data_IF_879521599838
#
_entry.id   IF_879521599838
#
_cell.length_a   1.000
_cell.length_b   1.000
_cell.length_c   1.000
_cell.angle_alpha   90.00
_cell.angle_beta   90.00
_cell.angle_gamma   90.00
#
_symmetry.space_group_name_H-M   'P 1'
#
loop_
_entity.id
_entity.type
_entity.pdbx_description
1 polymer ?
#
# COMPACT_ATOMS: atom_id res chain seq x y z
N UNK A 1 -24.22 21.17 -5.01
CA UNK A 1 -23.67 19.71 -4.32
C UNK A 1 -23.95 18.78 -5.28
N UNK A 2 -22.52 18.00 -5.30
CA UNK A 2 -22.50 16.97 -6.17
C UNK A 2 -22.01 15.89 -5.09
N UNK A 3 -23.20 14.76 -4.92
CA UNK A 3 -22.56 13.70 -4.25
C UNK A 3 -21.97 12.48 -5.44
N UNK A 4 -20.72 11.80 -4.30
CA UNK A 4 -19.76 10.94 -5.61
C UNK A 4 -20.06 9.66 -4.60
N UNK A 5 -20.02 8.30 -5.35
CA UNK A 5 -19.82 7.45 -5.21
C UNK A 5 -18.44 6.74 -5.51
N UNK A 6 -18.14 6.12 -4.82
CA UNK A 6 -16.59 5.50 -5.29
C UNK A 6 -16.50 4.24 -5.42
N UNK A 7 -16.28 3.76 -6.22
CA UNK A 7 -16.60 1.82 -5.81
C UNK A 7 -14.89 1.88 -5.63
N UNK A 8 -15.23 0.25 -5.05
CA UNK A 8 -13.73 -0.39 -5.50
C UNK A 8 -12.95 0.14 -4.29
N UNK A 9 -13.10 0.61 -3.40
CA UNK A 9 -11.81 0.85 -2.71
C UNK A 9 -10.44 0.41 -2.23
N UNK A 10 -10.87 -0.32 -1.39
CA UNK A 10 -9.91 -1.53 -1.48
C UNK A 10 -9.28 -2.39 -2.02
N UNK A 11 -8.60 -1.80 -3.24
CA UNK A 11 -8.26 -2.52 -4.34
C UNK A 11 -7.89 -2.30 -5.79
N UNK A 12 -8.85 -1.57 -6.05
CA UNK A 12 -9.13 -1.48 -7.70
C UNK A 12 -9.05 0.35 -7.85
N UNK A 13 -8.48 0.94 -7.08
CA UNK A 13 -8.26 2.29 -7.55
C UNK A 13 -9.29 3.01 -7.41
N UNK A 14 -10.72 2.80 -7.60
CA UNK A 14 -12.16 3.24 -7.96
C UNK A 14 -11.78 4.84 -7.99
N UNK A 15 -11.30 5.52 -7.05
CA UNK A 15 -11.27 6.94 -7.19
C UNK A 15 -10.42 7.43 -8.55
N UNK A 16 -8.89 6.85 -8.26
CA UNK A 16 -8.81 7.01 -9.91
C UNK A 16 -9.55 6.72 -11.14
N UNK A 17 -10.41 6.14 -11.59
CA UNK A 17 -11.23 5.92 -12.04
C UNK A 17 -12.45 6.82 -12.35
N UNK A 18 -13.07 7.21 -11.07
CA UNK A 18 -13.85 8.79 -11.32
C UNK A 18 -13.38 9.62 -11.46
N UNK A 19 -11.77 9.88 -11.37
CA UNK A 19 -11.17 11.27 -11.76
C UNK A 19 -10.98 11.27 -13.26
N UNK A 20 -10.79 10.10 -13.86
CA UNK A 20 -10.93 9.39 -15.28
C UNK A 20 -11.73 9.88 -15.84
N UNK A 21 -12.87 9.95 -15.92
CA UNK A 21 -14.34 9.93 -15.85
C UNK A 21 -14.70 11.34 -15.86
N UNK A 22 -13.95 12.45 -15.69
CA UNK A 22 -14.22 13.48 -15.20
C UNK A 22 -14.99 14.21 -14.36
N UNK A 23 -15.76 13.35 -13.38
CA UNK A 23 -16.65 13.79 -12.72
C UNK A 23 -16.09 14.65 -11.71
N UNK A 24 -15.22 14.90 -11.63
CA UNK A 24 -14.71 16.00 -10.03
C UNK A 24 -14.07 17.42 -11.26
N UNK A 25 -14.15 17.75 -12.16
CA UNK A 25 -13.66 18.65 -12.96
C UNK A 25 -13.85 19.84 -13.13
N UNK A 26 -15.39 20.12 -12.37
CA UNK A 26 -16.00 21.37 -12.24
C UNK A 26 -16.45 21.46 -10.69
N UNK A 27 -15.50 20.54 -9.69
CA UNK A 27 -15.50 20.92 -8.43
C UNK A 27 -14.25 21.23 -7.40
N UNK A 28 -14.67 22.29 -7.04
CA UNK A 28 -13.65 23.29 -6.37
C UNK A 28 -13.02 22.87 -4.83
N UNK A 29 -13.97 22.05 -3.87
CA UNK A 29 -14.03 21.53 -3.09
C UNK A 29 -14.28 19.96 -2.84
N UNK A 30 -13.80 19.32 -2.05
CA UNK A 30 -14.13 17.85 -1.54
C UNK A 30 -14.14 17.49 -0.52
N UNK A 31 -15.15 17.15 0.42
CA UNK A 31 -15.24 16.27 1.39
C UNK A 31 -15.46 14.53 1.16
N UNK A 32 -14.51 14.03 2.28
CA UNK A 32 -14.33 12.69 2.40
C UNK A 32 -13.72 12.11 4.12
N UNK A 33 -15.12 11.37 4.19
CA UNK A 33 -14.73 10.57 5.76
C UNK A 33 -14.26 9.27 5.79
N UNK A 34 -12.94 8.72 6.55
CA UNK A 34 -13.08 7.29 7.08
C UNK A 34 -13.41 7.38 8.91
N UNK A 35 -13.51 6.08 8.38
CA UNK A 35 -13.66 5.64 9.96
C UNK A 35 -12.45 5.83 10.70
N UNK A 36 -12.16 6.27 11.94
CA UNK A 36 -11.21 6.26 12.85
C UNK A 36 -11.56 5.41 14.57
N UNK A 37 -10.91 4.26 14.79
CA UNK A 37 -10.79 3.19 15.42
C UNK A 37 -10.20 4.06 17.03
N UNK A 38 -9.67 4.88 16.62
CA UNK A 38 -8.62 5.61 18.15
C UNK A 38 -9.84 6.56 18.47
N UNK A 39 -10.45 7.33 17.74
CA UNK A 39 -11.12 8.27 18.29
C UNK A 39 -12.76 7.90 18.84
N UNK A 40 -12.74 8.70 20.27
CA UNK A 40 -14.25 8.46 20.65
C UNK A 40 -15.44 8.55 19.84
N UNK A 41 -16.74 7.43 19.62
CA UNK A 41 -17.59 7.98 19.06
C UNK A 41 -18.30 9.26 18.86
N UNK A 42 -18.99 9.84 17.62
CA UNK A 42 -19.31 11.07 17.72
C UNK A 42 -18.12 12.15 17.35
N UNK A 43 -16.85 12.01 17.53
CA UNK A 43 -15.63 12.65 17.46
C UNK A 43 -15.40 12.88 16.23
N UNK A 44 -14.86 14.04 15.47
CA UNK A 44 -14.58 14.10 14.23
C UNK A 44 -12.99 14.86 14.24
N UNK A 45 -11.58 14.12 13.38
CA UNK A 45 -10.52 14.20 13.47
C UNK A 45 -9.67 15.24 12.05
N UNK A 46 -9.22 15.90 12.06
CA UNK A 46 -8.83 16.76 10.85
C UNK A 46 -7.28 17.49 11.12
N UNK A 47 -6.48 17.41 9.90
CA UNK A 47 -5.58 18.49 10.16
C UNK A 47 -5.27 19.30 9.14
N UNK A 48 -4.04 20.15 8.90
CA UNK A 48 -4.06 20.64 7.40
C UNK A 48 -2.97 20.17 7.41
N UNK A 49 -2.57 20.09 5.83
CA UNK A 49 -1.97 19.14 4.88
C UNK A 49 -1.98 17.59 4.90
N UNK A 50 -1.06 16.97 4.11
CA UNK A 50 -1.17 15.25 4.16
C UNK A 50 -1.82 14.96 4.97
N UNK A 51 -2.98 14.33 4.93
CA UNK A 51 -3.67 13.28 6.58
C UNK A 51 -3.84 11.48 6.36
N UNK A 52 -3.60 11.19 4.95
CA UNK A 52 -4.47 9.73 5.02
C UNK A 52 -2.35 9.25 3.86
N UNK A 53 -2.13 8.42 4.06
CA UNK A 53 -0.95 7.61 3.33
C UNK A 53 -1.56 7.18 2.18
N UNK A 54 -0.26 7.35 1.05
CA UNK A 54 -0.75 6.42 0.02
C UNK A 54 -0.47 5.02 -0.16
N UNK A 55 -1.37 4.52 -1.19
CA UNK A 55 -0.58 2.64 -0.85
C UNK A 55 -0.01 2.56 -2.39
N UNK A 56 1.05 1.31 -2.21
CA UNK A 56 1.46 1.11 -3.58
C UNK A 56 1.44 -0.72 -3.29
N UNK A 57 1.03 -1.39 -4.57
CA UNK A 57 1.08 -3.01 -4.32
C UNK A 57 2.41 -2.94 -5.30
N UNK A 58 3.10 -4.25 -5.21
CA UNK A 58 3.54 -5.01 -6.43
C UNK A 58 3.59 -6.35 -5.82
N UNK A 59 3.97 -7.12 -6.76
CA UNK A 59 4.07 -8.24 -6.73
C UNK A 59 5.81 -9.26 -7.61
N UNK A 60 6.48 -9.40 -6.95
CA UNK A 60 7.56 -10.10 -7.22
C UNK A 60 7.65 -11.45 -7.53
N UNK A 61 7.89 -12.11 -8.38
CA UNK A 61 7.59 -13.61 -8.96
C UNK A 61 9.36 -14.01 -8.68
N UNK A 62 10.05 -15.16 -8.04
CA UNK A 62 11.50 -15.38 -7.55
C UNK A 62 11.18 -17.13 -8.35
N UNK A 63 11.84 -16.92 -9.36
CA UNK A 63 12.14 -18.58 -9.86
C UNK A 63 13.58 -18.82 -9.92
N UNK A 64 13.50 -20.02 -9.19
CA UNK A 64 14.87 -21.16 -8.93
C UNK A 64 15.23 -21.92 -10.22
N UNK A 65 16.30 -22.65 -9.57
CA UNK A 65 16.23 -24.10 -10.56
C UNK A 65 16.69 -25.26 -9.38
N UNK A 66 15.93 -25.79 -9.86
CA UNK A 66 15.81 -27.58 -9.03
C UNK A 66 16.93 -28.39 -9.12
N UNK A 67 16.89 -29.31 -8.22
CA UNK A 67 18.20 -30.32 -8.96
C UNK A 67 18.01 -31.68 -7.69
N UNK A 68 19.25 -32.04 -7.83
CA UNK A 68 19.30 -33.57 -6.62
C UNK A 68 19.84 -32.54 -5.72
N UNK A 69 19.00 -33.16 -4.08
CA UNK A 69 19.45 -32.36 -2.99
C UNK A 69 20.74 -32.47 -2.47
N UNK A 70 21.52 -33.67 -2.98
CA UNK A 70 23.14 -33.67 -2.50
C UNK A 70 23.88 -33.35 -3.73
N UNK A 71 23.07 -32.35 -4.32
CA UNK A 71 24.21 -31.25 -5.22
C UNK A 71 23.83 -29.90 -4.84
N UNK A 72 23.86 -29.46 -3.88
CA UNK A 72 23.09 -27.79 -3.68
C UNK A 72 23.57 -26.81 -4.45
N UNK A 73 24.97 -27.09 -4.68
CA UNK A 73 25.65 -25.89 -5.18
C UNK A 73 25.25 -26.16 -6.81
N UNK A 74 24.14 -26.78 -7.54
CA UNK A 74 23.73 -27.13 -8.75
C UNK A 74 22.30 -26.22 -9.32
N UNK A 75 22.02 -26.10 -7.67
CA UNK A 75 20.22 -25.35 -7.85
C UNK A 75 20.58 -24.08 -7.46
N UNK A 76 19.46 -23.37 -7.80
CA UNK A 76 18.93 -22.12 -7.42
C UNK A 76 18.01 -22.49 -6.49
N UNK A 77 18.06 -21.90 -4.88
CA UNK A 77 17.04 -21.96 -4.03
C UNK A 77 16.45 -20.62 -4.14
N UNK A 78 14.99 -20.57 -4.56
CA UNK A 78 13.72 -19.64 -4.77
C UNK A 78 13.24 -18.88 -3.09
N UNK A 79 13.54 -19.91 -2.45
CA UNK A 79 12.96 -19.75 -0.94
C UNK A 79 13.80 -18.85 0.08
N UNK A 80 15.30 -19.09 -0.11
CA UNK A 80 16.54 -18.20 0.38
C UNK A 80 16.46 -16.88 -0.17
N UNK A 81 15.90 -16.78 -1.44
CA UNK A 81 15.95 -15.36 -2.20
C UNK A 81 14.84 -14.55 -1.67
N UNK A 82 13.51 -15.04 -2.05
CA UNK A 82 12.80 -14.53 -1.54
C UNK A 82 12.40 -14.21 -0.01
N UNK A 83 13.30 -14.81 0.76
CA UNK A 83 13.19 -14.78 2.54
C UNK A 83 14.43 -13.89 2.43
N UNK A 84 15.62 -13.65 1.79
CA UNK A 84 16.23 -12.13 1.90
C UNK A 84 15.64 -11.02 1.47
N UNK A 85 15.30 -10.78 0.42
CA UNK A 85 14.25 -9.97 -0.18
C UNK A 85 13.18 -9.23 0.86
N UNK A 86 12.59 -10.39 1.35
CA UNK A 86 11.38 -10.18 2.26
C UNK A 86 12.53 -9.55 3.57
N UNK A 87 13.50 -9.88 4.23
CA UNK A 87 14.16 -9.09 4.89
C UNK A 87 14.84 -7.46 4.63
N UNK A 88 15.28 -7.63 3.18
CA UNK A 88 15.53 -6.33 2.87
C UNK A 88 14.63 -5.29 3.04
N UNK A 89 13.66 -6.05 2.31
CA UNK A 89 12.54 -4.73 2.31
C UNK A 89 11.98 -4.33 3.58
N UNK A 90 12.20 -5.30 4.85
CA UNK A 90 11.38 -4.85 6.36
C UNK A 90 12.02 -3.45 6.88
N UNK A 91 14.34 -3.92 5.89
CA UNK A 91 15.02 -2.86 6.38
C UNK A 91 14.65 -1.30 5.98
N UNK A 92 14.06 -0.93 5.02
CA UNK A 92 13.33 0.39 4.40
C UNK A 92 12.63 1.02 5.37
N UNK A 93 11.55 0.09 5.62
CA UNK A 93 10.92 0.68 7.17
C UNK A 93 11.37 1.20 8.55
N UNK A 94 12.23 -0.05 8.58
CA UNK A 94 12.69 -0.15 10.06
C UNK A 94 14.02 0.99 10.19
N UNK A 95 14.63 1.64 8.92
CA UNK A 95 15.67 1.93 9.30
C UNK A 95 15.85 2.99 8.22
N UNK A 96 14.92 2.92 6.88
CA UNK A 96 14.92 4.20 5.93
C UNK A 96 13.91 5.14 6.31
N UNK A 97 12.90 4.46 6.87
CA UNK A 97 11.68 5.21 6.67
C UNK A 97 12.01 6.70 7.98
N UNK A 98 12.04 7.77 7.53
CA UNK A 98 11.38 8.77 9.08
C UNK A 98 10.27 8.23 9.77
N UNK A 99 10.79 8.25 10.99
CA UNK A 99 9.95 7.86 12.48
C UNK A 99 8.41 8.57 12.72
N UNK A 100 8.48 9.93 11.95
CA UNK A 100 7.49 11.13 11.68
C UNK A 100 6.01 10.57 10.79
N UNK A 101 7.01 9.58 9.68
CA UNK A 101 6.20 9.53 8.75
C UNK A 101 5.44 7.94 9.17
N UNK A 102 4.71 8.00 9.08
CA UNK A 102 3.89 6.91 9.35
C UNK A 102 3.98 5.62 8.10
N UNK A 103 4.86 4.61 8.37
CA UNK A 103 4.82 3.73 7.30
C UNK A 103 4.71 2.19 7.36
N UNK A 104 3.37 1.74 6.65
CA UNK A 104 3.99 -0.09 7.16
C UNK A 104 3.71 -0.53 5.71
N UNK A 105 4.21 -1.98 5.72
CA UNK A 105 4.03 -2.84 5.09
C UNK A 105 3.66 -4.37 5.61
N UNK A 106 2.87 -4.94 4.71
CA UNK A 106 2.17 -6.17 4.54
C UNK A 106 3.12 -7.21 3.58
N UNK A 107 3.02 -8.50 3.65
CA UNK A 107 3.31 -9.22 2.59
C UNK A 107 2.79 -9.92 2.39
#
# INVERSE_FOLDING_TARGET
>A
MKLVFQPAEEGHAGGYHVLKEGVLDDVQAIFGMHVETSLPVGTVGSRPGPFLAGSARFTASITGKGGHAAGPQLVVDPIVAASSAVLSLQQLVARETDPLQGAVRSE
#
